data_IF_915891609661
#
_entry.id   IF_915891609661
#
_cell.length_a   1.000
_cell.length_b   1.000
_cell.length_c   1.000
_cell.angle_alpha   90.00
_cell.angle_beta   90.00
_cell.angle_gamma   90.00
#
_symmetry.space_group_name_H-M   'P 1'
#
loop_
_entity.id
_entity.type
_entity.pdbx_description
1 polymer ?
#
# COMPACT_ATOMS: atom_id res chain seq x y z
N UNK A 1 -38.20 36.77 -59.59
CA UNK A 1 -36.39 37.03 -59.24
C UNK A 1 -36.09 36.57 -58.46
N UNK A 2 -35.39 35.30 -58.29
CA UNK A 2 -34.22 34.53 -57.65
C UNK A 2 -33.24 35.51 -56.91
N UNK A 3 -31.98 34.79 -56.57
CA UNK A 3 -32.08 33.40 -56.05
C UNK A 3 -31.60 32.84 -54.51
N UNK A 4 -30.77 31.82 -54.13
CA UNK A 4 -30.61 30.84 -54.70
C UNK A 4 -30.30 29.64 -53.59
N UNK A 5 -30.29 28.47 -53.66
CA UNK A 5 -29.95 27.51 -54.45
C UNK A 5 -28.49 27.35 -53.94
N UNK A 6 -28.18 26.13 -53.03
CA UNK A 6 -28.37 24.80 -53.73
C UNK A 6 -28.05 23.20 -52.76
N UNK A 7 -27.99 22.16 -52.74
CA UNK A 7 -28.08 21.31 -52.00
C UNK A 7 -26.73 20.42 -52.84
N UNK A 8 -26.46 19.21 -52.41
CA UNK A 8 -25.83 18.07 -52.72
C UNK A 8 -24.05 17.77 -52.44
N UNK A 9 -23.74 16.84 -52.01
CA UNK A 9 -22.74 15.76 -52.79
C UNK A 9 -21.68 15.25 -52.10
N UNK A 10 -21.44 14.24 -51.15
CA UNK A 10 -20.67 13.24 -50.48
C UNK A 10 -19.55 13.34 -51.89
N UNK A 11 -18.65 13.01 -52.46
CA UNK A 11 -17.87 11.73 -52.95
C UNK A 11 -16.55 11.72 -52.35
N UNK A 12 -16.00 10.59 -52.37
CA UNK A 12 -14.53 9.83 -52.44
C UNK A 12 -13.76 9.59 -53.53
N UNK A 13 -12.27 9.80 -53.33
CA UNK A 13 -11.48 8.67 -53.82
C UNK A 13 -9.99 9.61 -53.64
N UNK A 14 -9.31 8.64 -53.64
CA UNK A 14 -7.67 8.43 -53.56
C UNK A 14 -6.58 8.46 -55.04
N UNK A 15 -5.73 9.14 -54.90
CA UNK A 15 -4.58 8.57 -55.99
C UNK A 15 -3.34 9.54 -55.35
N UNK A 16 -2.32 8.47 -55.42
CA UNK A 16 -0.81 8.46 -55.07
C UNK A 16 -0.20 8.98 -56.50
N UNK A 17 1.18 10.06 -55.75
CA UNK A 17 1.97 9.98 -56.95
C UNK A 17 3.59 10.46 -55.60
N UNK A 18 4.30 9.52 -56.18
CA UNK A 18 5.68 9.72 -55.24
C UNK A 18 6.61 10.56 -55.81
N UNK A 19 7.73 11.09 -55.10
CA UNK A 19 9.15 10.22 -55.35
C UNK A 19 10.30 10.45 -54.41
N UNK A 20 11.26 9.17 -55.24
CA UNK A 20 12.24 8.54 -54.17
C UNK A 20 13.23 9.34 -54.44
N UNK A 21 14.86 8.93 -53.92
CA UNK A 21 14.83 8.40 -52.72
C UNK A 21 16.63 8.60 -52.08
N UNK A 22 17.28 8.61 -50.95
CA UNK A 22 17.91 8.71 -49.68
C UNK A 22 19.67 8.86 -50.26
N UNK A 23 20.33 9.26 -49.82
CA UNK A 23 21.13 8.58 -48.91
C UNK A 23 21.57 8.86 -47.60
N UNK A 24 21.97 8.02 -46.67
CA UNK A 24 23.17 8.00 -45.36
C UNK A 24 23.70 8.85 -44.60
N UNK A 25 23.32 9.38 -43.46
CA UNK A 25 24.15 8.49 -42.46
C UNK A 25 25.12 9.35 -41.59
N UNK A 26 25.32 9.23 -40.41
CA UNK A 26 26.54 9.34 -39.32
C UNK A 26 25.82 9.34 -37.78
N UNK A 27 25.76 7.91 -37.10
CA UNK A 27 25.61 7.62 -35.59
C UNK A 27 27.03 8.66 -34.97
N UNK A 28 27.10 9.58 -34.05
CA UNK A 28 27.34 9.37 -32.53
C UNK A 28 27.84 10.07 -31.53
N UNK A 29 27.91 9.85 -30.07
CA UNK A 29 27.31 9.48 -29.12
C UNK A 29 26.46 9.97 -27.77
N UNK A 30 25.34 9.40 -27.48
CA UNK A 30 25.31 10.24 -26.37
C UNK A 30 25.67 10.15 -24.91
N UNK A 31 25.92 10.33 -23.80
CA UNK A 31 26.95 10.88 -23.03
C UNK A 31 25.72 9.92 -21.71
N UNK A 32 26.45 9.13 -20.83
CA UNK A 32 26.08 8.89 -19.39
C UNK A 32 25.27 9.56 -18.86
N UNK A 33 24.14 9.15 -18.22
CA UNK A 33 23.74 9.89 -17.35
C UNK A 33 23.11 8.95 -16.62
N UNK A 34 23.81 7.77 -15.41
CA UNK A 34 24.02 7.05 -14.32
C UNK A 34 22.77 7.77 -13.07
N UNK A 35 21.16 7.62 -13.60
CA UNK A 35 20.47 7.78 -12.41
C UNK A 35 20.45 6.24 -11.61
N UNK A 36 21.26 6.33 -10.20
CA UNK A 36 21.28 5.25 -9.65
C UNK A 36 19.78 5.39 -8.73
N UNK A 37 19.08 4.14 -9.31
CA UNK A 37 18.10 3.98 -8.34
C UNK A 37 18.34 3.37 -7.17
N UNK A 38 18.40 3.53 -6.38
CA UNK A 38 19.39 2.86 -4.72
C UNK A 38 18.18 1.71 -4.67
N UNK A 39 18.18 0.94 -4.96
CA UNK A 39 17.07 -0.10 -4.42
C UNK A 39 17.29 -0.28 -2.92
N UNK A 40 16.62 -0.03 -2.18
CA UNK A 40 15.80 -0.15 -0.74
C UNK A 40 16.18 -1.44 -0.31
N UNK A 41 16.75 -2.53 0.59
CA UNK A 41 16.69 -4.05 0.25
C UNK A 41 15.13 -4.32 0.61
N UNK A 42 14.80 -5.22 -0.35
CA UNK A 42 13.14 -5.41 -0.30
C UNK A 42 12.60 -6.48 1.39
N UNK A 43 11.76 -5.75 1.77
CA UNK A 43 10.86 -6.25 3.21
C UNK A 43 10.09 -6.79 2.41
N UNK A 44 10.76 -8.33 2.28
CA UNK A 44 9.97 -9.19 2.59
C UNK A 44 9.31 -9.89 3.52
N UNK A 45 8.56 -9.48 3.93
CA UNK A 45 7.37 -9.85 4.85
C UNK A 45 5.77 -8.83 5.45
N UNK A 46 5.91 -7.75 4.26
CA UNK A 46 4.71 -6.81 4.55
C UNK A 46 3.70 -7.15 3.86
N UNK A 47 2.96 -8.57 4.04
CA UNK A 47 1.71 -9.06 2.85
C UNK A 47 1.04 -10.13 3.86
N UNK A 48 1.15 -9.54 5.74
CA UNK A 48 -0.18 -9.20 5.90
C UNK A 48 -0.97 -8.13 5.03
N UNK A 49 -1.95 -8.50 4.63
CA UNK A 49 -2.60 -7.67 3.57
C UNK A 49 -3.23 -6.27 4.43
N UNK A 50 -2.28 -5.04 3.49
CA UNK A 50 -2.63 -3.62 4.63
C UNK A 50 -4.24 -3.32 4.93
N UNK A 51 -4.94 -3.94 4.68
CA UNK A 51 -6.03 -3.99 4.61
C UNK A 51 -6.94 -4.95 5.92
N UNK A 52 -6.17 -5.47 6.87
CA UNK A 52 -6.77 -6.45 8.12
C UNK A 52 -6.92 -5.24 9.24
N UNK A 53 -7.47 -6.07 9.52
CA UNK A 53 -8.32 -5.63 11.02
C UNK A 53 -7.38 -6.03 12.16
N UNK A 54 -6.66 -5.11 12.89
CA UNK A 54 -5.53 -5.71 13.96
C UNK A 54 -6.30 -5.67 15.33
N UNK A 55 -7.18 -4.31 15.05
CA UNK A 55 -7.35 -4.02 16.70
C UNK A 55 -8.72 -3.39 16.56
N UNK A 56 -9.21 -3.13 17.03
CA UNK A 56 -10.56 -2.09 17.57
C UNK A 56 -10.49 -1.85 18.86
N UNK A 57 -11.10 0.13 19.03
CA UNK A 57 -11.07 0.32 20.64
C UNK A 57 -12.58 1.32 20.54
N UNK A 58 -13.64 1.13 21.61
CA UNK A 58 -14.61 1.33 21.44
C UNK A 58 -14.28 2.22 23.18
N UNK A 59 -13.96 3.54 22.90
CA UNK A 59 -13.82 4.53 24.45
C UNK A 59 -14.67 4.60 25.34
N UNK A 60 -15.93 4.96 24.57
CA UNK A 60 -17.22 5.28 25.40
C UNK A 60 -17.72 3.83 25.84
N UNK A 61 -17.47 2.79 25.79
CA UNK A 61 -17.42 1.31 26.06
C UNK A 61 -16.61 0.37 27.36
N UNK A 62 -15.19 0.99 26.85
CA UNK A 62 -14.01 0.54 27.58
C UNK A 62 -13.37 -0.59 26.54
N UNK A 63 -13.84 -0.55 25.57
CA UNK A 63 -12.76 -2.05 24.59
C UNK A 63 -11.80 -1.49 23.99
N UNK A 64 -11.08 -2.71 24.19
CA UNK A 64 -9.49 -2.57 23.64
C UNK A 64 -9.25 -3.81 23.28
N UNK A 65 -9.91 -4.66 21.97
CA UNK A 65 -9.48 -5.84 21.93
C UNK A 65 -8.74 -6.26 19.98
N UNK A 66 -8.01 -7.22 20.75
CA UNK A 66 -7.74 -7.59 18.45
C UNK A 66 -9.00 -8.00 18.27
N UNK A 67 -8.96 -8.22 17.09
CA UNK A 67 -9.45 -8.64 16.26
C UNK A 67 -9.43 -10.26 15.25
N UNK A 68 -10.28 -10.88 15.48
CA UNK A 68 -9.77 -11.89 14.23
C UNK A 68 -10.31 -11.85 12.97
N UNK A 69 -9.54 -12.49 12.00
CA UNK A 69 -10.86 -12.49 10.66
C UNK A 69 -11.56 -14.07 10.71
N UNK A 70 -12.74 -13.20 10.11
CA UNK A 70 -14.01 -14.22 10.48
C UNK A 70 -14.62 -14.41 8.57
N UNK A 71 -14.72 -15.55 8.21
CA UNK A 71 -14.66 -16.11 6.98
C UNK A 71 -16.46 -16.32 6.81
N UNK A 72 -17.26 -16.42 6.02
CA UNK A 72 -18.64 -16.80 5.85
C UNK A 72 -18.34 -18.38 5.80
N UNK A 73 -19.40 -19.11 6.58
CA UNK A 73 -19.19 -20.59 6.53
C UNK A 73 -20.52 -21.41 5.87
N UNK A 74 -20.95 -21.33 4.97
CA UNK A 74 -22.30 -22.10 4.38
C UNK A 74 -22.76 -20.65 4.09
N UNK A 75 -24.32 -20.45 4.07
CA UNK A 75 -24.36 -19.04 4.46
C UNK A 75 -24.83 -17.74 5.79
N UNK A 76 -24.13 -18.27 6.86
CA UNK A 76 -24.56 -17.68 7.84
C UNK A 76 -23.10 -17.29 8.14
N UNK A 77 -22.68 -16.00 8.63
CA UNK A 77 -21.70 -15.06 9.26
C UNK A 77 -20.96 -15.71 10.38
N UNK A 78 -20.09 -16.24 10.62
CA UNK A 78 -19.39 -16.88 11.56
C UNK A 78 -19.38 -15.92 12.59
N UNK A 79 -19.77 -16.02 13.87
CA UNK A 79 -19.28 -15.48 14.74
C UNK A 79 -18.05 -15.61 16.07
N UNK A 80 -17.37 -15.35 16.56
CA UNK A 80 -16.47 -15.46 17.11
C UNK A 80 -16.31 -16.85 17.98
N UNK A 81 -15.12 -17.71 18.36
CA UNK A 81 -15.74 -18.85 19.23
C UNK A 81 -15.39 -18.12 20.75
N UNK A 82 -14.70 -17.30 21.19
CA UNK A 82 -14.56 -17.07 22.78
C UNK A 82 -15.30 -15.78 22.33
N UNK A 83 -16.43 -15.64 23.86
CA UNK A 83 -17.09 -14.76 23.96
C UNK A 83 -16.76 -13.38 24.22
N UNK A 84 -15.18 -13.28 24.36
CA UNK A 84 -14.37 -12.08 24.49
C UNK A 84 -13.84 -11.55 23.53
N UNK A 85 -13.86 -12.48 22.05
CA UNK A 85 -13.68 -12.24 20.77
C UNK A 85 -14.31 -11.38 19.98
N UNK A 86 -13.79 -10.63 19.29
CA UNK A 86 -14.34 -9.37 18.50
C UNK A 86 -13.89 -10.26 16.95
N UNK A 87 -14.73 -10.02 15.72
CA UNK A 87 -14.41 -10.65 15.07
C UNK A 87 -14.30 -10.08 13.49
N UNK A 88 -13.94 -9.43 12.66
CA UNK A 88 -14.01 -8.87 11.10
C UNK A 88 -14.58 -10.03 10.47
N UNK A 89 -15.56 -9.31 9.91
CA UNK A 89 -15.48 -10.09 8.23
C UNK A 89 -15.10 -9.50 7.09
N UNK A 90 -14.10 -10.66 6.52
CA UNK A 90 -12.96 -10.28 5.56
C UNK A 90 -13.86 -10.37 4.29
N UNK A 91 -14.70 -10.44 4.40
CA UNK A 91 -14.92 -11.16 2.68
C UNK A 91 -15.83 -9.89 2.11
N UNK A 92 -16.10 -8.82 2.81
CA UNK A 92 -16.63 -7.15 3.06
C UNK A 92 -15.75 -6.79 2.60
N UNK A 93 -16.10 -4.90 2.25
CA UNK A 93 -15.44 -3.85 2.32
C UNK A 93 -14.25 -3.83 3.73
N UNK A 94 -12.55 -3.48 3.50
CA UNK A 94 -11.51 -3.22 4.79
C UNK A 94 -12.21 -1.89 5.45
N UNK A 95 -12.14 -1.95 6.69
CA UNK A 95 -12.05 -0.28 7.00
C UNK A 95 -11.61 0.57 6.57
N UNK A 96 -12.12 1.82 5.96
CA UNK A 96 -11.60 2.92 5.23
C UNK A 96 -11.79 2.57 4.02
N UNK A 97 -12.40 1.35 3.39
CA UNK A 97 -12.47 1.02 2.04
C UNK A 97 -13.92 2.19 1.63
N UNK A 98 -14.47 1.99 0.55
CA UNK A 98 -15.97 2.30 0.24
C UNK A 98 -16.29 0.89 0.60
N UNK A 99 -17.87 1.66 1.14
CA UNK A 99 -18.73 0.23 1.48
C UNK A 99 -18.74 0.13 2.96
N UNK A 100 -19.26 -0.90 3.62
CA UNK A 100 -19.25 -1.06 5.23
C UNK A 100 -18.39 -2.37 5.48
N UNK A 101 -17.49 -2.03 6.73
CA UNK A 101 -16.34 -3.20 7.30
C UNK A 101 -17.59 -3.71 8.32
N UNK A 102 -17.63 -4.93 8.27
CA UNK A 102 -18.62 -5.47 9.40
C UNK A 102 -17.83 -5.88 10.82
N UNK A 103 -17.92 -5.72 11.64
CA UNK A 103 -17.16 -5.99 12.71
C UNK A 103 -18.62 -7.12 13.55
N UNK A 104 -18.46 -8.31 14.19
CA UNK A 104 -19.52 -8.92 15.22
C UNK A 104 -18.85 -9.52 16.41
N UNK A 105 -19.52 -9.32 17.72
CA UNK A 105 -18.94 -9.71 18.69
C UNK A 105 -20.00 -10.43 19.56
N UNK A 106 -20.02 -11.14 20.47
CA UNK A 106 -21.09 -11.85 21.41
C UNK A 106 -21.67 -10.75 22.34
N UNK A 107 -22.61 -10.60 22.67
CA UNK A 107 -23.56 -9.80 24.10
C UNK A 107 -23.45 -10.21 25.00
N UNK A 108 -23.48 -11.45 25.08
CA UNK A 108 -23.57 -12.54 26.59
C UNK A 108 -23.10 -13.86 25.98
N UNK A 109 -22.69 -14.28 27.22
CA UNK A 109 -22.03 -15.81 27.30
C UNK A 109 -22.91 -16.56 28.88
N UNK A 110 -22.63 -18.06 28.97
CA UNK A 110 -23.68 -18.58 29.33
C UNK A 110 -22.71 -18.03 31.62
N UNK A 111 -22.00 -17.29 31.32
CA UNK A 111 -21.23 -17.15 32.55
C UNK A 111 -21.39 -15.67 32.93
N UNK A 112 -22.32 -14.75 31.90
CA UNK A 112 -22.36 -13.27 32.05
C UNK A 112 -22.12 -12.73 30.58
N UNK A 113 -22.12 -11.53 31.13
CA UNK A 113 -21.88 -10.61 29.68
C UNK A 113 -20.74 -10.40 28.96
N UNK A 114 -20.57 -10.38 27.73
CA UNK A 114 -19.56 -10.58 27.06
C UNK A 114 -18.97 -9.35 26.28
N UNK A 115 -18.22 -9.37 25.19
CA UNK A 115 -17.88 -8.22 24.88
C UNK A 115 -18.71 -7.15 24.03
N UNK A 116 -19.67 -7.52 23.25
CA UNK A 116 -20.08 -6.54 23.03
C UNK A 116 -21.93 -5.95 23.93
N UNK A 117 -21.70 -6.75 25.59
CA UNK A 117 -23.17 -6.20 26.27
C UNK A 117 -23.71 -4.90 26.17
N UNK A 118 -22.56 -3.92 26.32
CA UNK A 118 -22.95 -3.07 26.49
C UNK A 118 -23.49 -2.36 25.16
N UNK A 119 -23.34 -2.37 23.65
CA UNK A 119 -23.28 -2.10 22.51
C UNK A 119 -24.51 -1.00 22.45
N UNK A 120 -25.53 -1.34 22.63
CA UNK A 120 -27.01 -0.55 22.95
C UNK A 120 -26.50 0.53 23.39
N UNK A 121 -25.46 0.51 24.27
CA UNK A 121 -25.05 2.11 25.09
C UNK A 121 -24.73 3.15 24.31
N UNK A 122 -24.20 2.74 23.13
CA UNK A 122 -23.12 3.76 22.40
C UNK A 122 -24.37 4.99 21.90
N UNK A 123 -23.47 6.56 21.62
CA UNK A 123 -24.94 7.72 21.46
C UNK A 123 -24.02 8.31 20.23
N UNK A 124 -24.63 8.52 19.56
CA UNK A 124 -24.53 9.43 18.35
C UNK A 124 -23.31 10.31 18.31
N UNK A 125 -22.08 10.42 18.08
CA UNK A 125 -20.71 11.10 17.74
C UNK A 125 -19.72 9.96 18.42
N UNK A 126 -20.18 8.97 19.36
CA UNK A 126 -19.12 8.24 19.81
C UNK A 126 -17.60 7.91 18.58
N UNK A 127 -17.00 7.65 19.19
CA UNK A 127 -15.66 7.20 18.44
C UNK A 127 -15.36 5.70 18.57
N UNK A 128 -14.97 5.07 16.99
CA UNK A 128 -14.88 3.77 17.03
C UNK A 128 -13.30 3.98 16.58
N UNK A 129 -12.35 3.71 16.98
CA UNK A 129 -10.77 3.33 16.50
C UNK A 129 -10.50 2.17 15.80
N UNK A 130 -9.81 2.25 14.71
CA UNK A 130 -9.89 1.12 13.85
C UNK A 130 -7.89 0.72 13.73
N UNK A 131 -7.32 0.17 13.95
CA UNK A 131 -6.36 -0.37 13.84
C UNK A 131 -5.84 -1.08 12.94
N UNK A 132 -5.39 -0.91 11.70
CA UNK A 132 -4.98 -1.86 10.38
C UNK A 132 -3.71 -2.84 10.61
N UNK A 133 -3.61 -3.60 10.09
CA UNK A 133 -1.93 -3.68 9.72
C UNK A 133 -1.14 -3.55 9.16
N UNK A 134 -1.53 -2.68 8.48
CA UNK A 134 -0.85 -1.19 7.85
C UNK A 134 -0.15 -0.13 8.54
N UNK A 135 -0.27 -0.65 9.90
CA UNK A 135 -0.66 0.40 11.06
C UNK A 135 -1.58 1.51 10.98
N UNK A 136 -2.44 1.69 9.68
CA UNK A 136 -2.91 3.05 9.72
C UNK A 136 -4.06 3.13 10.57
N UNK A 137 -4.33 3.88 10.96
CA UNK A 137 -5.92 4.33 11.87
C UNK A 137 -6.81 4.72 11.46
N UNK A 138 -8.48 3.87 11.19
CA UNK A 138 -9.64 4.58 10.91
C UNK A 138 -10.51 5.03 11.96
N UNK A 139 -10.93 6.30 11.70
CA UNK A 139 -11.64 6.79 12.76
C UNK A 139 -12.80 6.54 12.51
N UNK A 140 -13.71 6.16 13.40
CA UNK A 140 -15.36 6.40 12.86
C UNK A 140 -16.16 7.13 13.77
N UNK A 141 -17.14 7.78 13.72
CA UNK A 141 -18.27 8.41 14.24
C UNK A 141 -19.47 7.62 14.14
N UNK A 142 -19.75 6.90 15.86
CA UNK A 142 -21.21 7.02 15.45
C UNK A 142 -22.87 7.44 14.79
N UNK A 143 -23.15 6.73 13.79
CA UNK A 143 -24.43 8.25 13.50
C UNK A 143 -25.32 7.70 14.18
N UNK A 144 -26.08 6.16 14.50
CA UNK A 144 -27.15 5.65 14.98
C UNK A 144 -26.48 4.32 15.22
N UNK A 145 -27.51 3.29 16.68
CA UNK A 145 -27.80 2.55 17.31
C UNK A 145 -29.23 2.33 17.12
N UNK A 146 -29.03 0.89 16.85
CA UNK A 146 -30.79 0.13 16.46
C UNK A 146 -30.93 -1.18 16.73
N UNK A 147 -31.96 -1.37 17.39
CA UNK A 147 -32.72 -2.84 17.39
C UNK A 147 -33.49 -3.18 16.62
N UNK A 148 -32.85 -4.20 15.65
CA UNK A 148 -33.07 -4.54 14.57
C UNK A 148 -34.13 -6.22 15.46
N UNK A 149 -35.74 -6.42 14.42
CA UNK A 149 -36.04 -7.80 14.79
C UNK A 149 -35.07 -8.73 13.77
N UNK A 150 -35.20 -9.87 13.79
CA UNK A 150 -34.47 -10.94 13.02
C UNK A 150 -34.92 -11.06 11.82
N UNK A 151 -36.65 -10.74 11.50
CA UNK A 151 -37.47 -10.71 10.32
C UNK A 151 -36.76 -9.21 9.59
N UNK A 152 -36.25 -8.54 10.34
CA UNK A 152 -36.65 -6.95 9.59
C UNK A 152 -34.87 -6.83 9.31
N UNK A 153 -33.91 -7.21 9.65
CA UNK A 153 -32.41 -6.88 9.92
C UNK A 153 -32.39 -6.79 8.61
N UNK A 154 -31.62 -5.21 8.39
CA UNK A 154 -31.27 -4.50 7.49
C UNK A 154 -29.78 -4.94 6.73
N UNK A 155 -29.87 -6.06 6.43
CA UNK A 155 -28.93 -6.55 5.57
C UNK A 155 -28.03 -5.78 4.32
N UNK A 156 -29.15 -5.20 3.81
CA UNK A 156 -28.41 -4.43 2.16
C UNK A 156 -27.52 -2.98 3.06
N UNK A 157 -28.15 -2.63 4.26
CA UNK A 157 -27.36 -1.52 4.63
C UNK A 157 -26.32 -2.37 5.57
N UNK A 158 -26.20 -3.34 5.89
CA UNK A 158 -25.49 -3.60 6.96
C UNK A 158 -23.52 -4.44 6.28
N UNK A 159 -24.14 -4.77 4.78
CA UNK A 159 -23.45 -5.44 4.17
C UNK A 159 -22.87 -4.90 3.35
N UNK A 160 -23.44 -3.28 2.89
CA UNK A 160 -23.30 -2.56 1.75
C UNK A 160 -21.76 -2.40 1.10
N UNK A 161 -21.50 -2.97 0.08
CA UNK A 161 -20.41 -2.78 -0.81
C UNK A 161 -20.03 -1.45 -1.51
N UNK A 162 -20.55 -0.57 -1.58
CA UNK A 162 -20.19 1.13 -1.96
C UNK A 162 -21.07 1.55 -1.52
N UNK A 163 -20.59 2.85 -1.65
CA UNK A 163 -20.98 4.12 -1.54
C UNK A 163 -19.69 4.89 -0.09
N UNK A 164 -20.12 5.78 0.82
CA UNK A 164 -19.40 6.10 1.48
C UNK A 164 -18.43 5.00 2.57
N UNK A 165 -17.48 5.14 3.35
CA UNK A 165 -16.62 4.23 4.13
C UNK A 165 -17.19 4.77 5.79
N UNK A 166 -17.65 3.63 5.43
CA UNK A 166 -18.81 3.15 6.52
C UNK A 166 -18.65 1.71 7.48
N UNK A 167 -19.16 1.97 9.34
CA UNK A 167 -18.52 0.48 9.76
C UNK A 167 -20.27 0.15 10.72
N UNK A 168 -20.16 -1.12 10.44
CA UNK A 168 -21.42 -1.54 11.39
C UNK A 168 -20.95 -2.57 12.03
N UNK A 169 -21.26 -2.46 13.34
CA UNK A 169 -20.69 -3.47 14.43
C UNK A 169 -21.75 -3.91 15.19
N UNK A 170 -22.15 -5.19 15.11
CA UNK A 170 -23.40 -6.03 15.51
C UNK A 170 -23.09 -7.24 16.88
N UNK A 171 -24.26 -7.45 17.31
CA UNK A 171 -24.75 -8.33 18.39
C UNK A 171 -25.72 -8.65 18.45
N UNK A 172 -25.91 -9.87 18.77
CA UNK A 172 -27.52 -10.21 19.44
C UNK A 172 -28.37 -9.38 20.37
N UNK A 173 -29.17 -9.03 20.58
CA UNK A 173 -30.27 -8.21 21.19
C UNK A 173 -31.63 -8.51 20.89
N UNK A 174 -32.37 -7.70 21.71
CA UNK A 174 -33.77 -8.29 22.16
C UNK A 174 -34.03 -8.99 23.58
N UNK A 175 -35.02 -9.72 23.39
CA UNK A 175 -35.50 -10.64 24.14
C UNK A 175 -34.37 -12.02 24.04
N UNK A 176 -34.23 -12.77 25.24
CA UNK A 176 -33.70 -14.04 24.87
C UNK A 176 -35.20 -15.18 24.47
N UNK A 177 -35.46 -15.63 23.64
CA UNK A 177 -36.33 -17.18 23.43
C UNK A 177 -35.93 -17.87 24.26
N UNK A 178 -36.40 -18.78 25.35
CA UNK A 178 -36.00 -19.83 25.56
C UNK A 178 -36.29 -20.75 24.95
N UNK A 179 -37.10 -20.78 24.03
CA UNK A 179 -37.66 -22.22 24.07
C UNK A 179 -37.55 -22.30 22.67
N UNK A 180 -36.71 -21.27 22.14
CA UNK A 180 -35.84 -20.84 20.57
C UNK A 180 -34.66 -21.40 21.21
N UNK A 181 -34.23 -21.04 21.79
CA UNK A 181 -32.74 -20.93 22.82
C UNK A 181 -32.00 -19.90 21.39
N UNK A 182 -32.48 -18.81 21.24
CA UNK A 182 -31.99 -17.59 20.47
C UNK A 182 -32.63 -16.10 20.66
N UNK A 183 -31.74 -15.00 20.39
CA UNK A 183 -32.35 -14.16 20.66
C UNK A 183 -33.41 -13.11 19.81
N UNK A 184 -34.45 -12.51 20.11
CA UNK A 184 -35.24 -11.87 18.91
C UNK A 184 -34.75 -10.74 17.74
N UNK A 185 -33.76 -10.73 18.19
CA UNK A 185 -33.13 -9.52 17.37
C UNK A 185 -31.51 -9.37 17.22
N UNK A 186 -31.13 -8.19 16.93
CA UNK A 186 -29.71 -7.59 16.53
C UNK A 186 -29.59 -6.34 16.81
N UNK A 187 -28.52 -5.99 17.93
CA UNK A 187 -28.31 -4.36 17.75
C UNK A 187 -27.28 -4.57 17.15
N UNK A 188 -26.95 -2.93 15.93
CA UNK A 188 -26.52 -2.88 14.88
C UNK A 188 -26.10 -0.94 15.10
N UNK A 189 -24.92 -1.26 14.96
CA UNK A 189 -24.85 0.13 15.27
C UNK A 189 -24.22 0.52 13.68
N UNK A 190 -24.45 1.73 13.43
CA UNK A 190 -23.84 2.06 11.93
C UNK A 190 -22.77 3.48 12.48
N UNK A 191 -21.50 3.68 11.89
CA UNK A 191 -20.98 4.29 12.21
C UNK A 191 -19.94 4.98 10.93
N UNK A 192 -19.74 6.25 10.40
CA UNK A 192 -19.31 6.87 8.95
C UNK A 192 -17.61 7.34 9.52
N UNK A 193 -16.44 6.93 8.63
CA UNK A 193 -15.55 7.60 8.43
C UNK A 193 -15.49 9.17 9.02
N UNK A 194 -14.81 9.47 9.62
CA UNK A 194 -14.71 10.73 10.19
C UNK A 194 -13.49 11.28 9.80
N UNK A 195 -12.17 10.69 10.01
CA UNK A 195 -10.54 10.72 9.98
C UNK A 195 -9.97 9.56 9.30
N UNK A 196 -8.93 10.00 9.06
CA UNK A 196 -8.05 8.96 8.74
C UNK A 196 -6.50 8.93 8.52
N UNK A 197 -6.07 8.07 10.33
CA UNK A 197 -4.62 8.79 10.09
C UNK A 197 -3.59 7.39 9.90
N UNK A 198 -2.95 8.24 8.81
CA UNK A 198 -1.57 6.86 8.23
C UNK A 198 -0.80 6.84 8.92
N UNK A 199 -0.15 5.46 8.90
CA UNK A 199 1.11 4.70 9.93
C UNK A 199 2.24 6.19 10.20
N UNK A 200 3.06 6.41 8.64
CA UNK A 200 3.68 7.68 8.66
C UNK A 200 3.58 9.24 9.29
N UNK A 201 2.31 8.99 9.71
CA UNK A 201 2.04 10.22 10.86
C UNK A 201 1.86 9.92 12.00
N UNK A 202 2.72 8.99 12.54
CA UNK A 202 2.41 8.22 13.85
C UNK A 202 3.89 8.84 14.51
N UNK A 203 4.59 9.44 14.62
CA UNK A 203 5.93 10.31 15.20
C UNK A 203 6.75 9.23 14.33
N UNK A 204 7.87 9.88 14.10
CA UNK A 204 9.35 9.47 13.54
C UNK A 204 9.45 9.21 14.52
N UNK A 205 10.28 8.14 14.69
CA UNK A 205 10.67 7.23 16.45
C UNK A 205 11.90 8.18 16.47
N UNK A 206 12.81 8.07 18.18
CA UNK A 206 13.20 8.60 18.59
C UNK A 206 14.69 8.53 17.88
N UNK A 207 15.30 7.19 17.36
CA UNK A 207 15.63 6.79 16.76
C UNK A 207 16.49 7.35 15.14
N UNK A 208 14.73 7.91 14.24
CA UNK A 208 15.47 8.19 13.18
C UNK A 208 15.50 9.88 13.16
N UNK A 209 15.51 10.60 14.26
CA UNK A 209 15.21 11.82 14.63
C UNK A 209 16.68 12.06 15.26
N UNK A 210 17.48 11.05 16.08
CA UNK A 210 18.88 10.81 16.11
C UNK A 210 19.42 10.49 15.18
N UNK A 211 19.32 9.86 14.20
CA UNK A 211 20.31 9.63 13.07
C UNK A 211 20.10 10.62 12.02
N UNK A 212 19.19 11.45 11.83
CA UNK A 212 18.95 12.62 11.11
C UNK A 212 19.60 14.06 11.97
N UNK A 213 19.60 13.93 13.26
CA UNK A 213 20.08 14.79 13.81
C UNK A 213 21.69 14.63 14.27
N UNK A 214 22.45 13.28 14.10
CA UNK A 214 23.87 12.76 13.87
C UNK A 214 24.31 13.51 12.45
N UNK A 215 23.57 13.25 11.18
CA UNK A 215 23.95 13.27 9.99
C UNK A 215 24.04 15.01 9.50
N UNK A 216 22.70 15.57 10.11
CA UNK A 216 23.00 16.84 10.29
C UNK A 216 24.45 17.36 10.87
N UNK A 217 24.31 16.89 11.94
CA UNK A 217 25.67 17.49 12.66
C UNK A 217 26.96 17.29 12.02
N UNK A 218 27.12 15.80 11.20
CA UNK A 218 28.34 15.61 10.51
C UNK A 218 28.09 16.62 9.43
N UNK A 219 27.56 16.70 8.91
CA UNK A 219 26.95 17.30 7.40
C UNK A 219 27.90 18.51 7.64
N UNK A 220 27.55 19.76 8.68
CA UNK A 220 27.69 20.45 9.51
C UNK A 220 28.97 20.76 9.66
N UNK A 221 29.59 20.05 10.24
CA UNK A 221 31.11 20.05 10.55
C UNK A 221 31.84 19.43 9.09
N UNK A 222 31.65 18.86 8.15
CA UNK A 222 32.23 18.64 7.30
C UNK A 222 32.14 20.03 6.29
N UNK A 223 30.76 20.88 6.15
CA UNK A 223 31.37 22.06 5.94
C UNK A 223 32.14 23.28 6.28
N UNK A 224 31.82 22.87 7.93
CA UNK A 224 32.73 23.50 8.55
C UNK A 224 34.43 23.20 8.07
N UNK A 225 34.69 22.51 8.21
CA UNK A 225 36.01 21.94 7.68
C UNK A 225 35.85 22.00 6.18
N UNK A 226 35.49 21.90 5.43
CA UNK A 226 36.09 22.47 4.04
C UNK A 226 36.07 23.73 3.76
N UNK A 227 35.84 24.51 4.67
CA UNK A 227 35.51 26.09 4.80
C UNK A 227 36.69 26.95 5.55
N UNK A 228 37.23 25.79 5.98
CA UNK A 228 38.58 26.35 6.73
C UNK A 228 39.97 26.96 5.65
N UNK A 229 40.55 27.90 5.71
CA UNK A 229 42.10 28.12 5.37
C UNK A 229 42.90 26.84 5.31
N UNK A 230 43.45 26.72 4.01
CA UNK A 230 44.21 25.25 4.13
C UNK A 230 45.05 25.07 5.05
N UNK A 231 45.38 26.13 5.40
CA UNK A 231 46.73 26.65 6.87
C UNK A 231 46.35 25.75 7.98
N UNK A 232 44.99 26.26 8.08
CA UNK A 232 43.89 25.78 9.50
C UNK A 232 43.48 24.64 9.27
N UNK A 233 43.61 24.08 8.05
CA UNK A 233 43.08 21.90 8.02
C UNK A 233 44.31 21.69 8.76
N UNK A 234 43.61 20.14 9.54
CA UNK A 234 44.06 19.08 9.77
C UNK A 234 45.16 18.67 8.73
N UNK A 235 46.66 18.12 9.10
CA UNK A 235 47.28 17.56 8.35
C UNK A 235 47.14 16.26 7.28
N UNK A 236 46.36 15.66 7.73
CA UNK A 236 46.11 14.44 6.85
C UNK A 236 44.99 14.84 5.70
N UNK A 237 44.53 16.38 5.67
CA UNK A 237 43.17 16.86 4.86
C UNK A 237 44.66 17.79 3.80
N UNK A 238 45.43 18.18 4.35
CA UNK A 238 46.20 18.81 3.80
C UNK A 238 47.04 17.95 2.81
N UNK A 239 47.59 16.98 3.01
CA UNK A 239 48.62 15.93 2.70
C UNK A 239 47.27 15.00 1.48
N UNK A 240 46.20 14.86 1.54
CA UNK A 240 45.18 14.63 0.86
C UNK A 240 45.07 15.15 -0.36
N UNK A 241 44.84 16.59 0.10
CA UNK A 241 44.70 17.78 -0.93
C UNK A 241 46.06 18.24 -2.24
N UNK A 242 47.18 17.82 -1.46
CA UNK A 242 48.45 17.73 -2.30
C UNK A 242 48.65 16.25 -3.17
N UNK A 243 48.53 15.36 -2.43
CA UNK A 243 48.59 14.43 -2.87
C UNK A 243 47.17 14.15 -4.37
N UNK A 244 46.42 14.35 -4.44
CA UNK A 244 45.35 14.66 -5.39
C UNK A 244 45.75 15.77 -6.69
N UNK A 245 46.52 16.96 -6.00
CA UNK A 245 47.12 17.79 -6.92
C UNK A 245 48.39 17.24 -7.48
N UNK A 246 49.27 16.32 -6.64
CA UNK A 246 49.93 15.69 -7.44
C UNK A 246 49.83 14.93 -8.08
N UNK A 247 49.25 13.80 -7.94
CA UNK A 247 48.08 12.90 -9.21
C UNK A 247 47.48 13.38 -10.50
N UNK A 248 47.12 14.75 -10.29
CA UNK A 248 46.83 15.20 -11.48
C UNK A 248 48.04 15.53 -12.39
N UNK A 249 48.93 15.90 -11.53
CA UNK A 249 50.28 16.44 -12.80
C UNK A 249 50.59 15.31 -13.26
N UNK A 250 50.47 14.31 -12.95
CA UNK A 250 51.58 12.37 -13.25
C UNK A 250 50.65 11.54 -14.18
N UNK A 251 49.91 12.18 -14.87
CA UNK A 251 49.63 10.41 -15.79
C UNK A 251 50.41 11.04 -17.12
N UNK A 252 50.98 9.72 -17.38
CA UNK A 252 52.03 9.66 -18.29
C UNK A 252 51.02 9.11 -19.25
N UNK A 253 50.65 9.40 -20.56
CA UNK A 253 50.31 8.06 -21.69
C UNK A 253 50.78 6.88 -21.94
N UNK A 254 49.90 5.72 -22.15
CA UNK A 254 50.74 4.84 -22.53
C UNK A 254 50.18 3.41 -20.96
N UNK A 255 49.80 2.46 -21.56
CA UNK A 255 49.22 1.42 -22.50
C UNK A 255 48.33 0.17 -22.22
N UNK A 256 47.52 -0.24 -22.92
CA UNK A 256 46.56 -1.28 -22.95
C UNK A 256 47.87 -2.79 -21.90
N UNK A 257 47.23 -3.22 -21.53
CA UNK A 257 47.23 -4.56 -20.95
C UNK A 257 45.99 -4.96 -20.18
N UNK A 258 45.09 -5.56 -20.43
CA UNK A 258 44.97 -6.89 -20.55
C UNK A 258 44.63 -7.54 -18.84
N UNK A 259 43.36 -7.20 -18.43
CA UNK A 259 43.00 -7.49 -17.22
C UNK A 259 41.88 -8.45 -17.77
N UNK A 260 42.44 -9.97 -16.91
CA UNK A 260 41.50 -11.12 -17.72
C UNK A 260 40.18 -10.98 -16.99
N UNK A 261 38.98 -11.00 -17.28
CA UNK A 261 37.55 -11.12 -17.45
C UNK A 261 37.40 -12.87 -17.19
N UNK A 262 36.99 -13.20 -15.76
CA UNK A 262 36.00 -14.18 -15.04
C UNK A 262 35.76 -14.93 -16.17
N UNK A 263 36.11 -16.26 -16.99
CA UNK A 263 35.37 -16.56 -18.07
C UNK A 263 34.14 -17.60 -17.21
N UNK A 264 32.92 -17.20 -17.99
CA UNK A 264 31.81 -17.43 -17.83
C UNK A 264 31.28 -18.91 -17.73
N UNK A 265 31.53 -19.54 -16.37
CA UNK A 265 31.04 -21.00 -16.35
C UNK A 265 29.89 -21.70 -17.36
N UNK A 266 30.18 -22.73 -17.98
CA UNK A 266 28.97 -22.79 -19.10
C UNK A 266 28.03 -23.37 -18.61
N UNK A 267 26.42 -22.54 -19.04
CA UNK A 267 24.95 -22.74 -18.86
C UNK A 267 25.03 -23.97 -18.46
N UNK A 268 25.26 -25.05 -18.80
CA UNK A 268 25.52 -26.78 -18.58
C UNK A 268 25.64 -26.59 -17.23
N UNK A 269 26.49 -26.59 -16.69
CA UNK A 269 26.61 -26.55 -15.13
C UNK A 269 26.17 -25.67 -14.07
N UNK A 270 25.05 -25.12 -14.52
CA UNK A 270 24.39 -24.02 -13.37
C UNK A 270 23.40 -24.25 -12.78
N UNK A 271 23.03 -24.31 -11.52
CA UNK A 271 21.52 -24.79 -11.12
C UNK A 271 20.58 -24.64 -11.99
N UNK A 272 19.30 -25.77 -11.78
CA UNK A 272 18.46 -25.74 -12.53
C UNK A 272 17.79 -24.73 -12.22
N UNK A 273 17.30 -24.30 -11.08
CA UNK A 273 16.81 -22.96 -11.03
C UNK A 273 17.54 -21.45 -12.06
N UNK A 274 18.35 -21.07 -12.09
CA UNK A 274 19.11 -20.18 -13.16
C UNK A 274 18.92 -20.76 -14.32
N UNK A 275 18.96 -21.83 -15.11
CA UNK A 275 18.53 -22.19 -15.88
C UNK A 275 16.92 -22.18 -16.45
N UNK A 276 16.33 -22.42 -15.34
CA UNK A 276 15.03 -22.17 -15.98
C UNK A 276 14.60 -20.32 -15.83
N UNK A 277 15.28 -19.62 -15.00
CA UNK A 277 15.51 -17.92 -15.40
C UNK A 277 15.66 -17.90 -16.08
N UNK A 278 16.63 -18.19 -16.80
CA UNK A 278 17.33 -17.50 -18.42
C UNK A 278 16.49 -17.87 -19.24
N UNK A 279 15.63 -18.83 -19.58
CA UNK A 279 14.89 -19.54 -20.73
C UNK A 279 13.73 -19.19 -20.27
N UNK A 280 13.05 -18.78 -19.65
CA UNK A 280 12.07 -17.77 -19.14
C UNK A 280 12.07 -16.40 -19.75
N UNK A 281 13.37 -15.45 -19.27
CA UNK A 281 13.78 -14.09 -19.82
C UNK A 281 13.84 -14.51 -21.22
N UNK A 282 14.58 -15.73 -21.93
CA UNK A 282 14.73 -15.63 -23.71
C UNK A 282 13.12 -15.48 -24.02
N UNK A 283 11.86 -16.32 -23.48
CA UNK A 283 10.42 -16.62 -24.17
C UNK A 283 10.21 -15.26 -23.29
N UNK A 284 10.22 -14.28 -22.99
CA UNK A 284 9.36 -12.89 -22.42
C UNK A 284 10.28 -12.02 -23.44
N UNK A 285 11.64 -12.04 -23.89
CA UNK A 285 12.04 -11.31 -24.87
C UNK A 285 11.70 -11.50 -26.35
N UNK A 286 11.49 -13.20 -26.15
CA UNK A 286 10.65 -13.43 -27.60
C UNK A 286 9.31 -12.93 -27.98
N UNK A 287 8.24 -13.01 -27.15
CA UNK A 287 7.23 -12.30 -26.89
C UNK A 287 6.74 -10.97 -27.15
N UNK A 288 8.05 -10.14 -26.67
CA UNK A 288 8.01 -8.74 -26.78
C UNK A 288 8.33 -7.77 -27.97
N UNK A 289 8.62 -8.78 -28.80
CA UNK A 289 9.37 -8.16 -30.51
C UNK A 289 7.74 -8.58 -31.49
N UNK A 290 6.58 -9.30 -31.09
CA UNK A 290 5.35 -9.73 -31.90
C UNK A 290 4.34 -8.74 -31.60
N UNK A 291 4.14 -7.76 -31.35
CA UNK A 291 3.17 -7.05 -31.24
C UNK A 291 2.82 -5.68 -32.04
N UNK A 292 3.48 -5.24 -32.99
CA UNK A 292 3.23 -4.20 -34.07
C UNK A 292 2.92 -4.55 -35.13
N UNK A 293 1.76 -4.63 -36.04
CA UNK A 293 1.16 -4.15 -37.00
C UNK A 293 -0.02 -5.36 -37.47
N UNK A 294 -1.39 -4.94 -37.38
CA UNK A 294 -2.12 -5.00 -38.28
C UNK A 294 -4.15 -4.87 -37.06
#
# INVERSE_FOLDING_TARGET
>A
MPPAQGDHGAQDNSQIVEPRPDPTQIEDPQPDDTTASVQAPASASASASAHDLDAIRIPALDINQSVIELSVFGTDLQVPSDYADIGWWSGGPAPGEQGAAVVVGHVDSPTGPAVFYQLSGLARGDRIVVERADQARMVYAVQRVTLYERSEFPSERVYRTGGPSTLSLLTCGGSFDAEAGQYTGNVVVFARLVDRVPAAQAQPNETEQQETQQQETQQQETQQQETLPLREQPRWYRAAVRDAREGQESQPQESQQETQRPEAEPLAEQPQWYRAAVQDARERLATQDGGDDG
#
